data_IF_867281697168
#
_entry.id   IF_867281697168
#
_cell.length_a   1.000
_cell.length_b   1.000
_cell.length_c   1.000
_cell.angle_alpha   90.00
_cell.angle_beta   90.00
_cell.angle_gamma   90.00
#
_symmetry.space_group_name_H-M   'P 1'
#
loop_
_entity.id
_entity.type
_entity.pdbx_description
1 polymer ?
#
# COMPACT_ATOMS: atom_id res chain seq x y z
N UNK A 1 29.36 -27.13 -14.62
CA UNK A 1 28.36 -25.81 -14.79
C UNK A 1 27.45 -25.80 -13.17
N UNK A 2 28.25 -26.40 -12.33
CA UNK A 2 27.40 -26.05 -11.01
C UNK A 2 26.17 -24.98 -10.55
N UNK A 3 25.29 -25.54 -10.94
CA UNK A 3 23.92 -24.72 -10.41
C UNK A 3 24.12 -24.56 -8.80
N UNK A 4 24.30 -23.30 -8.63
CA UNK A 4 24.22 -23.00 -7.12
C UNK A 4 22.76 -23.25 -6.43
N UNK A 5 22.77 -23.77 -5.51
CA UNK A 5 20.94 -23.58 -4.64
C UNK A 5 20.48 -22.36 -5.20
N UNK A 6 19.61 -22.03 -5.83
CA UNK A 6 18.57 -20.65 -6.05
C UNK A 6 18.41 -20.15 -5.17
N UNK A 7 19.11 -18.81 -4.72
CA UNK A 7 18.41 -18.68 -3.69
C UNK A 7 16.48 -18.24 -3.70
N UNK A 8 16.19 -18.89 -1.76
CA UNK A 8 15.05 -19.10 -1.63
C UNK A 8 14.29 -17.71 -1.57
N UNK A 9 13.27 -17.76 -2.53
CA UNK A 9 12.37 -16.34 -2.27
C UNK A 9 11.80 -15.66 -1.53
N UNK A 10 12.03 -14.92 -0.97
CA UNK A 10 11.54 -14.21 0.02
C UNK A 10 10.26 -13.57 0.18
N UNK A 11 9.22 -14.20 0.31
CA UNK A 11 7.67 -13.42 0.39
C UNK A 11 7.36 -12.50 1.35
N UNK A 12 7.23 -11.15 0.70
CA UNK A 12 6.64 -10.04 1.77
C UNK A 12 5.02 -9.79 1.75
N UNK A 13 4.37 -9.27 2.40
CA UNK A 13 3.19 -8.51 2.51
C UNK A 13 3.36 -7.25 2.92
N UNK A 14 2.70 -6.44 2.06
CA UNK A 14 2.86 -5.35 1.57
C UNK A 14 1.22 -4.53 1.80
N UNK A 15 0.66 -3.25 2.96
CA UNK A 15 -0.49 -3.09 3.05
C UNK A 15 -0.22 -1.22 2.92
N UNK A 16 -1.00 -1.14 2.25
CA UNK A 16 -1.09 0.16 1.08
C UNK A 16 -2.86 0.97 1.10
N UNK A 17 -2.73 1.47 1.57
CA UNK A 17 -4.28 2.14 0.93
C UNK A 17 -3.80 3.58 -0.08
N UNK A 18 -4.90 3.38 -1.44
CA UNK A 18 -4.64 3.71 -2.50
C UNK A 18 -4.45 5.45 -2.28
N UNK A 19 -4.99 5.79 -1.48
CA UNK A 19 -5.06 7.64 -1.27
C UNK A 19 -3.56 7.61 -0.63
N UNK A 20 -2.57 7.10 -0.15
CA UNK A 20 -1.21 7.31 0.31
C UNK A 20 -0.49 7.62 -0.76
N UNK A 21 0.06 8.71 -0.94
CA UNK A 21 1.21 9.22 -1.68
C UNK A 21 2.17 8.47 -1.17
N UNK A 22 2.97 8.18 -0.07
CA UNK A 22 3.66 7.24 0.60
C UNK A 22 4.30 6.32 0.32
N UNK A 23 3.00 5.48 0.40
CA UNK A 23 2.42 3.69 0.06
C UNK A 23 2.75 3.78 -1.20
N UNK A 24 2.03 5.07 -2.40
CA UNK A 24 2.24 4.99 -3.78
C UNK A 24 3.92 4.86 -3.82
N UNK A 25 4.78 5.55 -3.65
CA UNK A 25 6.18 5.68 -3.87
C UNK A 25 6.68 4.15 -3.37
N UNK A 26 6.66 4.03 -2.30
CA UNK A 26 7.42 2.42 -1.34
C UNK A 26 6.93 1.61 -2.40
N UNK A 27 5.17 1.53 -2.93
CA UNK A 27 4.90 0.31 -3.56
C UNK A 27 6.16 0.23 -5.23
N UNK A 28 6.34 1.02 -5.91
CA UNK A 28 6.39 1.38 -6.90
C UNK A 28 8.07 0.86 -6.70
N UNK A 29 8.98 1.45 -5.75
CA UNK A 29 10.13 0.80 -4.84
C UNK A 29 10.03 -0.73 -4.71
N UNK A 30 9.20 -1.05 -4.20
CA UNK A 30 9.25 -2.86 -3.81
C UNK A 30 9.27 -3.35 -5.23
N UNK A 31 8.47 -3.00 -6.42
CA UNK A 31 8.40 -3.38 -7.67
C UNK A 31 9.77 -3.25 -7.91
N UNK A 32 10.49 -2.50 -8.01
CA UNK A 32 12.23 -2.10 -8.25
C UNK A 32 12.66 -3.68 -7.47
N UNK A 33 12.90 -3.28 -6.29
CA UNK A 33 13.68 -4.69 -5.70
C UNK A 33 13.50 -5.63 -6.54
N UNK A 34 11.75 -6.30 -6.49
CA UNK A 34 11.83 -7.25 -7.26
C UNK A 34 12.36 -7.74 -8.45
N UNK A 35 13.09 -6.93 -9.25
CA UNK A 35 14.04 -6.50 -10.78
C UNK A 35 14.97 -7.18 -9.85
N UNK A 36 15.71 -6.92 -9.00
CA UNK A 36 17.01 -6.74 -8.09
C UNK A 36 17.60 -7.84 -6.90
N UNK A 37 16.35 -8.21 -6.20
CA UNK A 37 16.53 -9.50 -4.97
C UNK A 37 15.31 -10.27 -5.51
N UNK A 38 15.79 -11.66 -4.40
CA UNK A 38 14.78 -12.60 -4.96
C UNK A 38 13.27 -12.66 -3.99
N UNK A 39 12.61 -11.72 -4.23
CA UNK A 39 11.60 -11.29 -3.05
C UNK A 39 10.41 -11.70 -3.99
N UNK A 40 9.04 -11.49 -3.04
CA UNK A 40 7.82 -11.48 -4.26
C UNK A 40 6.57 -11.36 -2.70
N UNK A 41 5.97 -10.16 -3.55
CA UNK A 41 4.92 -9.54 -2.99
C UNK A 41 3.53 -9.91 -2.93
N UNK A 42 2.48 -9.60 -1.63
CA UNK A 42 0.95 -9.85 -1.42
C UNK A 42 1.21 -8.49 -1.07
N UNK A 43 0.10 -8.05 -1.73
CA UNK A 43 -0.63 -6.60 -1.60
C UNK A 43 -1.89 -6.89 -0.91
N UNK A 44 -1.67 -6.00 0.05
CA UNK A 44 -3.02 -6.07 1.23
C UNK A 44 -4.01 -4.83 1.33
N UNK A 45 -4.82 -4.34 1.47
CA UNK A 45 -5.54 -3.03 2.44
C UNK A 45 -5.44 -3.05 3.22
N UNK A 46 -4.85 -1.17 3.71
CA UNK A 46 -5.33 -0.84 4.94
C UNK A 46 -5.80 0.35 4.56
N UNK A 47 -6.72 1.28 5.36
CA UNK A 47 -7.72 2.50 4.77
C UNK A 47 -6.80 3.39 6.13
N UNK A 48 -6.80 4.69 5.64
CA UNK A 48 -6.40 5.84 6.00
C UNK A 48 -8.13 6.36 6.45
N UNK A 49 -9.20 5.86 6.65
CA UNK A 49 -10.39 6.50 6.96
C UNK A 49 -10.25 5.39 7.87
N UNK A 50 -10.10 3.90 8.06
CA UNK A 50 -10.55 3.28 9.50
C UNK A 50 -9.64 3.68 10.66
N UNK A 51 -7.98 4.06 10.02
CA UNK A 51 -6.88 4.48 10.80
C UNK A 51 -7.36 5.82 11.90
N UNK A 52 -8.16 6.66 11.25
CA UNK A 52 -8.58 8.07 11.30
C UNK A 52 -10.02 8.17 11.84
N UNK A 53 -11.02 7.09 11.91
CA UNK A 53 -12.24 6.88 12.45
C UNK A 53 -11.79 7.12 14.02
N UNK A 54 -13.25 8.07 14.15
CA UNK A 54 -13.18 8.69 16.18
C UNK A 54 -11.96 9.92 16.28
N UNK A 55 -10.85 10.03 15.43
CA UNK A 55 -10.04 10.75 15.76
C UNK A 55 -10.59 12.50 15.32
N UNK A 56 -10.07 13.59 16.07
CA UNK A 56 -10.58 15.09 15.94
C UNK A 56 -9.39 14.98 14.96
N UNK A 57 -10.20 15.89 13.57
CA UNK A 57 -9.11 16.16 12.52
C UNK A 57 -9.66 17.75 11.80
N UNK A 58 -8.90 17.86 10.97
CA UNK A 58 -9.75 19.05 10.43
C UNK A 58 -10.85 18.72 9.40
N UNK A 59 -11.54 19.72 9.46
CA UNK A 59 -13.11 19.74 8.62
C UNK A 59 -12.94 19.01 6.88
N UNK A 60 -11.59 19.46 6.34
CA UNK A 60 -11.04 19.44 5.20
C UNK A 60 -10.77 18.20 5.31
N UNK A 61 -9.97 17.38 6.10
CA UNK A 61 -9.47 15.87 6.48
C UNK A 61 -10.63 14.84 6.62
N UNK A 62 -11.38 15.45 7.62
CA UNK A 62 -12.86 14.44 7.78
C UNK A 62 -13.51 14.40 6.04
N UNK A 63 -13.63 15.78 5.73
CA UNK A 63 -14.33 15.09 4.28
C UNK A 63 -13.67 14.36 3.54
N UNK A 64 -12.25 14.21 3.19
CA UNK A 64 -11.11 13.64 2.83
C UNK A 64 -12.09 12.18 2.74
N UNK A 65 -11.72 12.32 4.00
CA UNK A 65 -11.78 10.15 4.56
C UNK A 65 -13.12 10.18 4.64
N UNK A 66 -14.19 10.61 4.58
CA UNK A 66 -14.85 10.16 3.95
C UNK A 66 -14.93 9.69 2.74
N UNK A 67 -14.42 9.91 1.75
CA UNK A 67 -14.26 9.37 -0.01
C UNK A 67 -13.74 8.13 0.36
N UNK A 68 -12.62 8.50 1.09
CA UNK A 68 -11.49 7.45 1.07
C UNK A 68 -12.13 5.77 1.48
N UNK A 69 -13.08 5.95 2.21
CA UNK A 69 -13.72 4.30 2.23
C UNK A 69 -13.84 3.87 0.79
N UNK A 70 -14.33 4.50 -0.30
CA UNK A 70 -14.83 4.10 -1.75
C UNK A 70 -13.85 3.21 -2.28
N UNK A 71 -12.52 3.71 -2.64
CA UNK A 71 -11.69 3.06 -2.92
C UNK A 71 -11.29 1.50 -2.17
N UNK A 72 -10.83 1.62 -0.92
CA UNK A 72 -10.72 0.42 0.08
C UNK A 72 -11.87 -0.31 0.16
N UNK A 73 -12.51 -0.24 0.02
CA UNK A 73 -13.77 -0.82 -0.20
C UNK A 73 -13.83 -1.61 -1.66
N UNK A 74 -13.72 -1.38 -2.76
CA UNK A 74 -13.77 -1.26 -3.94
C UNK A 74 -12.85 -2.65 -3.73
N UNK A 75 -11.48 -2.17 -3.31
CA UNK A 75 -9.92 -2.76 -3.20
C UNK A 75 -10.62 -4.42 -2.54
N UNK A 76 -11.34 -4.35 -1.35
CA UNK A 76 -11.62 -5.73 -0.45
C UNK A 76 -13.00 -6.50 -1.43
N UNK A 77 -13.92 -5.72 -1.98
CA UNK A 77 -14.74 -6.26 -2.92
C UNK A 77 -14.22 -7.20 -4.31
N UNK A 78 -12.90 -6.79 -4.49
CA UNK A 78 -11.83 -7.01 -5.58
C UNK A 78 -11.78 -8.46 -5.59
N UNK A 79 -11.22 -8.94 -3.77
CA UNK A 79 -10.98 -10.40 -3.21
C UNK A 79 -11.61 -11.47 -4.00
N UNK A 80 -13.17 -10.85 -4.29
CA UNK A 80 -13.52 -12.49 -4.45
C UNK A 80 -13.48 -12.66 -6.04
N UNK A 81 -12.78 -11.73 -6.85
CA UNK A 81 -12.13 -12.38 -8.24
C UNK A 81 -11.02 -12.45 -8.38
N UNK A 82 -9.87 -11.87 -7.58
CA UNK A 82 -8.39 -11.88 -7.49
C UNK A 82 -8.00 -11.98 -6.39
N UNK A 83 -6.86 -12.57 -6.46
CA UNK A 83 -6.00 -12.51 -5.12
C UNK A 83 -4.71 -11.99 -5.26
N UNK A 84 -4.64 -11.03 -6.39
CA UNK A 84 -3.65 -10.25 -6.49
C UNK A 84 -4.41 -8.66 -7.11
N UNK A 85 -4.10 -7.39 -5.91
CA UNK A 85 -4.50 -6.61 -5.88
C UNK A 85 -3.86 -5.42 -6.96
N UNK A 86 -2.37 -6.08 -7.04
CA UNK A 86 -1.52 -4.85 -7.87
C UNK A 86 -1.55 -4.19 -9.40
N UNK A 87 -2.47 -5.29 -10.01
CA UNK A 87 -3.21 -4.39 -11.23
C UNK A 87 -4.47 -3.41 -10.79
N UNK A 88 -5.01 -3.42 -9.76
CA UNK A 88 -6.10 -2.44 -9.20
C UNK A 88 -5.51 -1.68 -8.73
N UNK A 89 -4.75 -1.51 -7.76
CA UNK A 89 -4.05 -0.82 -6.98
C UNK A 89 -2.92 0.32 -7.91
N UNK A 90 -2.91 -0.28 -9.30
CA UNK A 90 -1.20 -0.02 -10.02
C UNK A 90 -2.63 1.33 -10.61
N UNK A 91 -3.78 0.75 -10.96
CA UNK A 91 -4.70 1.60 -11.67
C UNK A 91 -5.26 2.21 -10.87
N UNK A 92 -5.16 2.27 -9.68
CA UNK A 92 -6.25 3.84 -8.70
C UNK A 92 -5.29 4.44 -8.47
N UNK A 93 -3.52 4.11 -8.43
CA UNK A 93 -2.93 4.60 -7.66
C UNK A 93 -2.12 5.78 -8.89
N UNK A 94 -2.20 5.52 -10.38
CA UNK A 94 -2.06 6.16 -11.33
C UNK A 94 -3.06 7.21 -11.42
N UNK A 95 -4.59 7.18 -11.44
CA UNK A 95 -5.26 8.17 -11.94
C UNK A 95 -5.23 8.87 -10.48
N UNK A 96 -4.92 9.02 -9.25
CA UNK A 96 -5.22 9.65 -8.07
C UNK A 96 -3.88 10.40 -7.92
N UNK A 97 -2.75 9.50 -7.87
CA UNK A 97 -1.35 10.36 -7.99
C UNK A 97 -0.90 10.81 -9.18
N UNK A 98 -1.01 10.72 -10.85
CA UNK A 98 -0.53 11.27 -12.17
C UNK A 98 -1.48 12.35 -12.42
N UNK A 99 -2.53 11.50 -12.73
CA UNK A 99 -3.71 12.08 -13.02
C UNK A 99 -4.70 12.95 -12.46
N UNK A 100 -3.93 13.03 -11.01
CA UNK A 100 -5.21 14.07 -10.26
C UNK A 100 -6.56 13.95 -10.05
N UNK A 101 -7.32 12.66 -10.36
CA UNK A 101 -8.86 12.46 -10.18
C UNK A 101 -9.01 12.51 -8.51
N UNK A 102 -10.41 13.33 -8.78
CA UNK A 102 -10.81 13.48 -7.47
C UNK A 102 -11.13 12.11 -6.94
N UNK A 103 -11.19 11.86 -5.69
CA UNK A 103 -11.83 10.64 -5.19
C UNK A 103 -13.29 10.46 -5.21
N UNK A 104 -13.94 11.24 -5.80
CA UNK A 104 -16.09 11.46 -6.19
C UNK A 104 -15.85 11.45 -7.36
N UNK A 105 -14.62 11.27 -8.20
CA UNK A 105 -15.04 11.60 -10.06
C UNK A 105 -15.21 10.26 -10.22
N UNK A 106 -16.50 10.07 -11.03
CA UNK A 106 -17.21 9.03 -11.56
C UNK A 106 -16.30 7.67 -12.05
N UNK A 107 -15.33 8.53 -13.09
CA UNK A 107 -14.72 7.49 -13.47
C UNK A 107 -13.21 6.65 -13.10
N UNK A 108 -13.10 7.21 -11.73
CA UNK A 108 -11.78 6.54 -10.82
C UNK A 108 -11.89 4.98 -10.83
N UNK A 109 -12.83 5.21 -10.28
CA UNK A 109 -13.18 3.24 -10.13
C UNK A 109 -13.71 2.60 -10.98
N UNK A 110 -14.23 3.05 -11.87
CA UNK A 110 -15.08 2.13 -13.15
C UNK A 110 -13.77 2.23 -13.98
N UNK A 111 -12.81 3.02 -14.30
CA UNK A 111 -11.45 3.22 -15.20
C UNK A 111 -10.34 2.21 -14.52
N UNK A 112 -10.34 2.44 -13.35
CA UNK A 112 -9.55 1.51 -12.85
C UNK A 112 -9.37 -0.19 -12.70
N UNK A 113 -11.63 -0.50 -12.35
CA UNK A 113 -11.29 -1.51 -12.57
C UNK A 113 -11.45 -2.42 -13.79
N UNK A 114 -12.10 -1.44 -14.80
CA UNK A 114 -11.76 -2.08 -16.42
C UNK A 114 -10.29 -2.23 -16.86
N UNK A 115 -9.24 -1.48 -16.46
CA UNK A 115 -7.84 -1.43 -16.46
C UNK A 115 -7.28 -2.96 -16.25
N UNK A 116 -7.94 -2.96 -14.98
CA UNK A 116 -7.54 -4.05 -14.16
C UNK A 116 -7.95 -5.36 -14.48
N UNK A 117 -9.00 -5.48 -15.30
CA UNK A 117 -9.67 -6.69 -15.90
C UNK A 117 -10.61 -6.85 -14.66
N UNK A 118 -11.39 -6.33 -14.14
CA UNK A 118 -12.39 -6.44 -12.87
C UNK A 118 -13.34 -6.13 -13.57
N UNK A 119 -14.54 -7.10 -12.88
CA UNK A 119 -16.18 -6.45 -13.16
C UNK A 119 -16.49 -4.74 -12.77
N UNK A 120 -16.43 -4.00 -13.84
CA UNK A 120 -16.69 -2.65 -13.50
C UNK A 120 -18.46 -2.34 -12.77
N UNK A 121 -18.64 -3.47 -12.27
CA UNK A 121 -19.87 -3.38 -11.53
C UNK A 121 -19.02 -3.23 -9.74
N UNK A 122 -18.15 -3.40 -9.88
CA UNK A 122 -17.81 -3.76 -7.99
C UNK A 122 -17.33 -2.56 -7.87
N UNK A 123 -17.43 -1.27 -8.75
CA UNK A 123 -17.65 0.45 -8.13
C UNK A 123 -18.88 0.32 -7.77
N UNK A 124 -19.55 -0.05 -7.51
CA UNK A 124 -20.91 -0.11 -6.53
C UNK A 124 -20.38 -0.20 -5.09
N UNK A 125 -19.71 -0.94 -5.00
CA UNK A 125 -19.47 -1.16 -3.76
C UNK A 125 -18.14 -0.22 -2.65
N UNK A 126 -18.61 0.91 -3.46
CA UNK A 126 -17.68 2.18 -2.73
C UNK A 126 -18.58 2.51 -1.73
N UNK A 127 -19.87 2.79 -1.88
CA UNK A 127 -20.88 2.50 -1.04
C UNK A 127 -21.82 1.46 0.10
N UNK A 128 -20.87 0.42 -0.50
CA UNK A 128 -21.35 -0.66 0.66
C UNK A 128 -20.39 -0.70 2.21
N UNK A 129 -21.16 -0.19 2.86
CA UNK A 129 -20.27 -0.22 4.29
C UNK A 129 -20.55 -2.12 5.02
N UNK A 130 -21.53 -2.70 4.53
CA UNK A 130 -21.51 -3.70 4.76
C UNK A 130 -20.46 -4.63 4.60
N UNK A 131 -19.18 -4.34 3.95
CA UNK A 131 -18.05 -4.31 3.83
C UNK A 131 -17.02 -3.90 5.02
N UNK A 132 -17.06 -2.95 5.60
CA UNK A 132 -16.52 -2.56 6.39
C UNK A 132 -16.25 -3.49 7.67
N UNK A 133 -16.63 -4.39 8.18
CA UNK A 133 -15.97 -5.49 9.10
C UNK A 133 -14.60 -5.94 8.61
N UNK A 134 -14.87 -6.65 6.83
CA UNK A 134 -14.54 -7.55 6.37
C UNK A 134 -12.72 -6.01 5.83
N UNK A 135 -13.08 -4.36 6.08
CA UNK A 135 -12.02 -4.08 5.37
C UNK A 135 -11.14 -3.19 7.03
N UNK A 136 -11.97 -3.73 8.21
CA UNK A 136 -11.23 -3.70 9.21
C UNK A 136 -10.53 -4.60 9.86
N UNK A 137 -10.90 -5.97 9.35
CA UNK A 137 -10.01 -7.06 9.80
C UNK A 137 -9.15 -7.29 8.82
N UNK A 138 -8.84 -6.96 7.54
CA UNK A 138 -7.63 -6.96 6.85
C UNK A 138 -6.53 -5.51 7.18
N UNK A 139 -7.60 -4.44 7.36
CA UNK A 139 -6.28 -3.31 8.64
C UNK A 139 -5.82 -3.90 9.39
N UNK A 140 -6.23 -4.34 10.41
CA UNK A 140 -6.11 -4.73 11.75
C UNK A 140 -4.78 -5.74 11.53
N UNK A 141 -5.49 -6.76 10.61
CA UNK A 141 -3.98 -7.93 10.07
C UNK A 141 -2.91 -7.22 9.89
N UNK A 142 -2.55 -5.73 8.91
CA UNK A 142 -1.58 -5.72 8.75
C UNK A 142 -1.04 -4.79 9.62
N UNK A 143 -1.94 -3.88 10.66
CA UNK A 143 -1.41 -2.90 11.25
C UNK A 143 -1.35 -3.65 12.88
N UNK A 144 -2.17 -3.69 13.48
CA UNK A 144 -1.78 -4.04 14.49
C UNK A 144 -0.08 -4.92 15.29
N UNK A 145 0.46 -5.17 14.15
CA UNK A 145 1.96 -5.55 14.39
C UNK A 145 2.79 -4.27 14.81
N UNK A 146 2.52 -2.94 13.86
CA UNK A 146 3.26 -1.47 14.25
C UNK A 146 2.28 -0.75 14.90
N UNK A 147 1.18 -0.86 15.41
CA UNK A 147 0.50 0.20 16.16
C UNK A 147 -0.39 1.05 15.53
N UNK A 148 -1.27 2.45 16.45
CA UNK A 148 -1.79 3.05 15.30
C UNK A 148 -1.13 4.55 15.28
N UNK A 149 0.12 4.73 15.79
CA UNK A 149 0.52 5.71 15.74
C UNK A 149 1.25 6.08 14.09
N UNK A 150 1.34 5.04 13.64
CA UNK A 150 1.59 5.38 12.03
C UNK A 150 0.78 5.29 11.07
N UNK A 151 1.22 5.38 9.76
CA UNK A 151 0.48 5.19 8.72
C UNK A 151 0.49 3.94 7.95
N UNK A 152 0.21 4.31 6.31
CA UNK A 152 1.09 3.04 5.24
C UNK A 152 2.17 4.01 4.65
N UNK A 153 3.15 2.84 4.11
CA UNK A 153 3.38 1.55 4.21
C UNK A 153 3.36 1.05 5.15
N UNK A 154 2.91 -0.33 5.06
CA UNK A 154 3.66 -1.25 6.09
C UNK A 154 3.70 -2.92 5.26
N UNK A 155 5.00 -3.01 5.70
CA UNK A 155 5.31 -4.29 5.32
C UNK A 155 5.63 -5.06 6.49
N UNK A 156 5.51 -6.39 5.96
CA UNK A 156 5.33 -7.85 7.02
C UNK A 156 6.74 -8.63 6.48
N UNK A 157 7.62 -8.77 6.48
CA UNK A 157 8.75 -10.00 6.38
C UNK A 157 9.13 -10.63 7.61
N UNK A 158 9.70 -11.78 7.13
CA UNK A 158 10.33 -12.90 8.53
C UNK A 158 10.08 -12.67 9.19
N UNK A 159 8.80 -12.65 9.74
CA UNK A 159 7.93 -12.64 10.79
C UNK A 159 8.33 -11.44 11.29
N UNK A 160 8.56 -10.05 10.97
CA UNK A 160 8.40 -8.91 11.67
C UNK A 160 7.53 -8.10 10.75
N UNK A 161 7.21 -6.69 11.61
CA UNK A 161 6.12 -6.05 10.78
C UNK A 161 7.02 -4.20 10.98
N UNK A 162 6.71 -3.60 9.82
CA UNK A 162 7.72 -2.19 9.78
C UNK A 162 6.70 -1.25 9.22
N UNK A 163 6.81 -0.07 9.51
CA UNK A 163 5.97 1.02 8.88
C UNK A 163 7.02 1.55 7.86
N UNK A 164 6.81 2.17 6.53
CA UNK A 164 7.72 2.61 5.81
C UNK A 164 8.96 1.33 5.04
N UNK A 165 9.53 1.90 4.00
CA UNK A 165 10.53 3.28 4.25
C UNK A 165 9.56 4.08 3.49
N UNK A 166 9.91 5.37 4.34
CA UNK A 166 8.78 5.88 3.78
C UNK A 166 9.85 7.71 2.74
N UNK A 167 9.61 7.58 1.78
CA UNK A 167 10.45 8.10 0.78
C UNK A 167 10.06 9.28 -0.47
N UNK A 168 10.80 10.16 -0.69
CA UNK A 168 10.25 11.62 -1.44
C UNK A 168 10.48 11.02 -3.04
N UNK A 169 11.34 9.76 -3.46
CA UNK A 169 11.64 9.59 -4.28
C UNK A 169 11.84 8.14 -4.60
N UNK A 170 11.68 7.35 -5.70
CA UNK A 170 11.46 6.15 -5.80
C UNK A 170 13.34 5.37 -6.33
N UNK A 171 13.66 5.07 -5.16
CA UNK A 171 15.03 4.12 -5.36
C UNK A 171 15.03 3.18 -6.73
N UNK A 172 15.74 3.26 -7.59
CA UNK A 172 15.95 2.55 -9.37
C UNK A 172 16.91 1.45 -8.77
N UNK A 173 16.88 0.03 -9.74
CA UNK A 173 17.57 -0.72 -10.19
C UNK A 173 18.14 -1.33 -8.90
N UNK A 174 20.07 -1.53 -8.61
CA UNK A 174 20.99 -1.82 -7.13
C UNK A 174 20.44 -0.82 -6.20
N UNK A 175 20.19 0.60 -6.00
CA UNK A 175 19.83 0.99 -4.94
C UNK A 175 18.80 0.84 -4.88
N UNK A 176 18.12 0.44 -5.05
CA UNK A 176 16.53 -0.05 -4.64
C UNK A 176 16.61 -1.19 -4.13
N UNK A 177 17.37 -2.37 -4.24
CA UNK A 177 18.04 -3.33 -3.86
C UNK A 177 18.78 -3.09 -2.22
N UNK A 178 19.83 -2.47 -2.31
CA UNK A 178 20.50 -1.80 -1.30
C UNK A 178 20.04 -1.16 0.23
N UNK A 179 18.61 -0.22 -0.59
CA UNK A 179 17.67 0.28 0.82
C UNK A 179 16.56 -0.79 0.99
N UNK A 180 16.05 -1.63 0.57
CA UNK A 180 15.94 -2.89 0.85
C UNK A 180 16.67 -3.59 1.42
N UNK A 181 17.73 -4.35 1.50
CA UNK A 181 18.62 -5.08 2.55
C UNK A 181 19.16 -3.87 3.78
N UNK A 182 18.90 -2.96 3.71
CA UNK A 182 19.47 -1.67 5.17
C UNK A 182 17.69 -1.90 5.65
N UNK A 183 16.69 -1.55 5.09
CA UNK A 183 15.56 -1.87 5.79
C UNK A 183 15.05 -3.15 6.89
N UNK A 184 15.53 -4.49 5.75
CA UNK A 184 15.35 -5.68 6.12
C UNK A 184 16.12 -5.91 7.47
N UNK A 185 17.72 -5.76 7.12
CA UNK A 185 18.43 -5.78 8.35
C UNK A 185 17.82 -4.34 9.83
N UNK A 186 17.80 -3.61 9.43
CA UNK A 186 17.15 -2.83 11.05
C UNK A 186 15.68 -3.59 11.58
N UNK A 187 14.91 -3.33 10.61
CA UNK A 187 13.75 -4.18 11.15
C UNK A 187 13.77 -5.95 11.80
N UNK A 188 14.42 -6.51 11.16
CA UNK A 188 14.85 -7.87 11.52
C UNK A 188 15.61 -7.95 13.17
N UNK A 189 16.32 -6.83 13.68
CA UNK A 189 16.88 -6.62 14.94
C UNK A 189 15.73 -6.21 15.96
N UNK A 190 15.84 -7.11 16.81
CA UNK A 190 14.53 -6.96 17.68
C UNK A 190 14.52 -5.96 18.65
N UNK A 191 15.28 -4.80 18.60
CA UNK A 191 15.46 -4.31 19.72
C UNK A 191 15.85 -2.59 18.77
N UNK A 192 15.33 -2.96 17.59
CA UNK A 192 15.27 -1.86 16.73
C UNK A 192 13.41 -1.37 16.88
N UNK A 193 13.32 -0.09 17.07
CA UNK A 193 11.99 0.37 16.72
C UNK A 193 11.54 1.88 15.67
N UNK A 194 12.56 2.99 15.82
CA UNK A 194 12.57 3.76 14.40
C UNK A 194 13.93 4.11 13.78
N UNK A 195 13.65 4.46 12.90
CA UNK A 195 14.98 5.63 12.01
C UNK A 195 13.86 6.70 11.51
N UNK A 196 14.11 8.19 12.01
CA UNK A 196 13.30 8.86 11.07
C UNK A 196 13.95 10.37 10.67
N UNK A 197 13.80 10.51 9.78
CA UNK A 197 14.40 12.33 9.41
C UNK A 197 13.27 13.14 9.43
N UNK A 198 13.56 14.64 9.36
CA UNK A 198 12.36 15.49 8.86
C UNK A 198 12.59 15.48 7.44
N UNK A 199 11.35 15.39 6.84
CA UNK A 199 10.91 15.13 5.64
C UNK A 199 10.98 17.01 5.28
N UNK A 200 11.93 17.13 4.08
CA UNK A 200 12.15 18.27 3.02
C UNK A 200 11.53 19.01 2.06
N UNK A 201 11.21 17.56 1.61
CA UNK A 201 10.51 17.52 -0.06
C UNK A 201 9.08 16.36 -0.08
N UNK A 202 8.32 16.68 -0.76
CA UNK A 202 6.80 15.96 -1.06
C UNK A 202 7.13 14.60 -1.65
N UNK A 203 6.18 13.83 -2.04
CA UNK A 203 6.19 12.83 -3.30
C UNK A 203 6.54 13.40 -3.84
N UNK A 204 7.79 12.52 -5.45
CA UNK A 204 7.97 12.84 -6.82
C UNK A 204 7.75 11.30 -7.25
N UNK A 205 6.82 11.46 -8.10
CA UNK A 205 6.05 10.18 -8.10
C UNK A 205 6.87 9.58 -10.49
N UNK A 206 7.70 10.10 -10.32
CA UNK A 206 8.40 9.70 -11.69
C UNK A 206 9.42 8.70 -11.81
#
# INVERSE_FOLDING_TARGET
>A
MVVGPMAETTRIDFWFDPLCPWAWITSRWVLEVERVRPITTSWNVMSLAVLNDGKELSEEYVEMMTKAWGPVRVCIAARAHTDDLLPLYTALGTRIHHEKLELDDPTLLTGALEEAGLPVSLAAAAADASLDDQLKAEHHRGMDAVGEDVGTPVIHVDGVAFFGPVMSQIPRGEQAGQVWDGARLLAGFPHFYELKRTRTEGPIFD
#
